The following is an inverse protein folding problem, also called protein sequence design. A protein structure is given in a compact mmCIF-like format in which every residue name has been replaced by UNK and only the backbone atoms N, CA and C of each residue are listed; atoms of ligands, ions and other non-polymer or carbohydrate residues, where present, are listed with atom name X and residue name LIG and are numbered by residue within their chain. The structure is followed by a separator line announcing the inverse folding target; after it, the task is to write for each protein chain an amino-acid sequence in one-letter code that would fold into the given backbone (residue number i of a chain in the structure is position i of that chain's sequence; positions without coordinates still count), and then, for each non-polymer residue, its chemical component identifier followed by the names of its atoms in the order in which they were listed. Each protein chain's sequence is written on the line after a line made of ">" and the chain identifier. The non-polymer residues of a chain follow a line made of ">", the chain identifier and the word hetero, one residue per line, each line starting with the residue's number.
data_IF_860729716346
#
_entry.id   IF_860729716346
#
_cell.length_a   1.000
_cell.length_b   1.000
_cell.length_c   1.000
_cell.angle_alpha   90.00
_cell.angle_beta   90.00
_cell.angle_gamma   90.00
#
_symmetry.space_group_name_H-M   'P 1'
#
loop_
_entity.id
_entity.type
_entity.pdbx_description
1 polymer ?
#
# COMPACT_ATOMS: atom_id res chain seq x y z
N UNK A 1 11.46 16.12 4.47
CA UNK A 1 10.08 15.00 3.99
C UNK A 1 9.72 14.16 5.50
N UNK A 2 8.74 13.66 5.37
CA UNK A 2 7.96 12.92 6.72
C UNK A 2 7.54 11.41 6.12
N UNK A 3 8.49 10.67 6.73
CA UNK A 3 8.51 8.96 6.13
C UNK A 3 7.22 8.16 6.96
N UNK A 4 6.11 7.68 6.60
CA UNK A 4 5.61 6.37 7.27
C UNK A 4 5.90 5.28 6.81
N UNK A 5 6.77 4.61 7.41
CA UNK A 5 7.24 2.83 7.55
C UNK A 5 6.04 1.84 7.95
N UNK A 6 5.53 1.25 6.95
CA UNK A 6 4.86 -0.30 7.09
C UNK A 6 5.83 -1.33 7.38
N UNK A 7 5.49 -2.33 7.65
CA UNK A 7 6.22 -3.63 7.51
C UNK A 7 6.96 -4.14 6.44
N UNK A 8 8.10 -4.07 6.17
CA UNK A 8 9.09 -4.43 5.11
C UNK A 8 9.62 -5.46 5.24
N UNK A 9 9.64 -6.49 4.12
CA UNK A 9 10.64 -7.80 4.24
C UNK A 9 11.36 -7.87 3.70
N UNK A 10 11.42 -6.84 2.50
CA UNK A 10 12.63 -7.37 1.64
C UNK A 10 13.68 -5.82 2.15
N UNK A 11 14.80 -7.36 1.97
CA UNK A 11 16.51 -6.19 2.90
C UNK A 11 16.58 -4.66 1.37
N UNK A 12 16.24 -4.69 0.64
CA UNK A 12 16.56 -3.81 0.05
C UNK A 12 15.71 -2.44 0.43
N UNK A 13 14.55 -2.62 0.71
CA UNK A 13 13.89 -1.29 0.74
C UNK A 13 13.86 -1.49 2.04
N UNK A 14 13.99 -2.22 3.05
CA UNK A 14 14.89 -1.33 4.12
C UNK A 14 15.91 -0.42 4.12
N UNK A 15 17.12 -0.95 3.71
CA UNK A 15 18.18 -0.02 3.47
C UNK A 15 17.74 1.16 2.66
N UNK A 16 17.16 1.20 1.73
CA UNK A 16 16.50 2.47 1.41
C UNK A 16 15.81 3.59 2.55
N UNK A 17 14.97 2.92 3.34
CA UNK A 17 14.30 3.52 4.84
C UNK A 17 15.87 3.70 5.61
N UNK A 18 16.71 2.66 5.71
CA UNK A 18 17.76 2.96 6.93
C UNK A 18 18.79 4.76 6.43
N UNK A 19 18.67 4.53 4.87
CA UNK A 19 19.28 6.17 4.04
C UNK A 19 18.78 7.10 4.74
N UNK A 20 17.23 6.90 4.76
CA UNK A 20 16.42 8.10 4.82
C UNK A 20 16.28 8.54 6.51
N UNK A 21 16.76 7.31 7.74
CA UNK A 21 16.56 8.06 8.84
C UNK A 21 18.18 8.29 9.48
N UNK A 22 17.97 9.28 10.42
CA UNK A 22 18.75 9.80 11.11
C UNK A 22 19.43 8.39 11.79
N UNK A 23 20.78 8.67 11.76
CA UNK A 23 21.87 7.83 12.65
C UNK A 23 21.36 7.54 13.85
N UNK A 24 20.67 8.43 14.81
CA UNK A 24 20.29 7.74 16.00
C UNK A 24 19.01 7.11 15.92
N UNK A 25 18.48 7.17 14.95
CA UNK A 25 17.09 6.00 15.00
C UNK A 25 17.41 4.65 14.01
N UNK A 26 18.82 4.22 13.61
CA UNK A 26 19.24 2.69 13.13
C UNK A 26 18.50 1.99 13.76
N UNK A 27 18.49 1.97 15.28
CA UNK A 27 17.80 1.09 15.77
C UNK A 27 16.31 0.77 15.53
N UNK A 28 15.86 1.43 15.35
CA UNK A 28 14.05 1.45 14.23
C UNK A 28 14.34 0.50 12.97
N UNK A 29 15.54 0.65 12.59
CA UNK A 29 15.28 -0.48 11.10
C UNK A 29 15.40 -1.53 11.56
N UNK A 30 16.08 -2.19 12.12
CA UNK A 30 16.10 -3.52 13.04
C UNK A 30 14.34 -4.25 13.34
N UNK A 31 13.95 -3.16 13.61
CA UNK A 31 12.53 -3.62 13.95
C UNK A 31 11.01 -3.53 12.85
N UNK A 32 11.64 -3.19 11.68
CA UNK A 32 10.96 -2.81 10.46
C UNK A 32 10.14 -4.23 10.05
N UNK A 33 11.07 -5.15 9.78
CA UNK A 33 10.47 -6.78 10.20
C UNK A 33 9.56 -7.37 10.97
N UNK A 34 9.77 -6.42 12.18
CA UNK A 34 9.04 -7.50 13.30
C UNK A 34 7.63 -6.31 13.57
N UNK A 35 7.23 -5.31 12.60
CA UNK A 35 5.96 -4.32 12.58
C UNK A 35 5.04 -5.69 12.97
N UNK A 36 3.82 -5.41 13.33
CA UNK A 36 2.59 -6.37 13.20
C UNK A 36 1.51 -5.38 12.53
N UNK A 37 0.33 -6.16 12.35
CA UNK A 37 -0.89 -5.29 11.86
C UNK A 37 -0.73 -4.52 12.84
N UNK A 38 -1.06 -3.01 11.80
CA UNK A 38 -1.34 -1.59 12.28
C UNK A 38 0.10 -0.93 12.77
N UNK A 39 0.80 -1.00 12.76
CA UNK A 39 2.24 -0.85 13.54
C UNK A 39 3.13 0.03 12.08
N UNK A 40 3.58 0.86 12.30
CA UNK A 40 4.59 1.84 11.77
C UNK A 40 5.87 2.47 12.19
N UNK A 41 7.06 2.59 12.19
CA UNK A 41 7.60 3.44 12.07
C UNK A 41 7.44 5.37 11.35
N UNK A 42 7.39 6.28 12.01
CA UNK A 42 7.53 7.36 11.96
C UNK A 42 8.47 8.84 11.42
N UNK A 43 9.30 8.99 11.12
CA UNK A 43 10.34 9.75 10.97
C UNK A 43 10.50 10.93 9.97
N UNK A 44 11.65 11.75 10.45
CA UNK A 44 11.63 12.80 9.40
C UNK A 44 11.16 14.44 10.06
N UNK A 45 10.50 15.09 9.23
CA UNK A 45 10.42 16.59 10.55
C UNK A 45 9.10 16.68 10.63
N UNK A 46 7.90 15.80 10.27
CA UNK A 46 6.68 15.80 11.04
C UNK A 46 6.91 15.12 12.82
N UNK A 47 8.09 14.82 13.33
CA UNK A 47 8.07 14.11 14.58
C UNK A 47 9.13 14.77 14.92
N UNK A 48 9.36 15.12 16.36
CA UNK A 48 10.70 15.43 16.92
C UNK A 48 11.78 14.46 17.23
N UNK A 49 11.33 12.83 17.02
CA UNK A 49 12.28 12.13 17.34
C UNK A 49 11.62 10.98 16.46
N UNK A 50 11.88 9.83 15.98
CA UNK A 50 11.12 8.66 15.63
C UNK A 50 10.72 7.87 16.42
N UNK A 51 9.75 7.24 15.98
CA UNK A 51 8.66 6.55 16.76
C UNK A 51 8.27 5.63 16.18
N UNK A 52 8.05 4.48 17.03
CA UNK A 52 6.57 3.17 16.67
C UNK A 52 5.33 4.01 16.87
N UNK A 53 4.37 3.96 16.22
CA UNK A 53 2.69 4.09 16.13
C UNK A 53 2.08 2.43 15.95
N UNK A 54 1.10 2.83 16.94
CA UNK A 54 0.12 1.51 16.39
C UNK A 54 -1.26 2.54 15.71
N UNK A 55 -1.61 2.35 15.08
CA UNK A 55 -2.91 2.76 14.10
C UNK A 55 -3.77 2.34 14.32
N UNK A 56 -5.15 2.98 14.57
CA UNK A 56 -6.10 2.72 14.89
C UNK A 56 -7.31 2.11 13.58
N UNK A 57 -8.18 1.44 14.11
CA UNK A 57 -9.21 1.21 13.25
C UNK A 57 -9.97 2.76 12.70
N UNK A 58 -10.45 2.42 11.46
CA UNK A 58 -11.28 3.51 11.18
C UNK A 58 -12.89 3.21 11.32
N UNK A 59 -13.65 3.84 11.62
CA UNK A 59 -14.76 3.65 11.70
C UNK A 59 -15.41 2.78 10.43
N UNK A 60 -16.33 1.83 10.58
CA UNK A 60 -16.73 1.27 9.35
C UNK A 60 -17.27 2.00 8.30
N UNK A 61 -18.05 3.33 8.03
CA UNK A 61 -18.37 4.28 7.32
C UNK A 61 -17.04 4.73 6.65
N UNK A 62 -15.88 4.38 7.04
CA UNK A 62 -14.72 5.37 6.81
C UNK A 62 -13.66 4.47 6.03
N UNK A 63 -13.88 3.54 6.34
CA UNK A 63 -12.60 2.15 6.19
C UNK A 63 -13.15 2.16 4.11
N UNK A 64 -11.77 2.12 3.45
CA UNK A 64 -11.91 1.63 1.98
C UNK A 64 -12.51 0.52 1.79
N UNK A 65 -12.98 0.64 0.29
CA UNK A 65 -13.98 -0.63 -0.10
C UNK A 65 -13.19 -2.02 -0.09
N UNK A 66 -12.34 -2.37 0.73
CA UNK A 66 -11.24 -3.38 0.24
C UNK A 66 -11.76 -5.23 0.96
N UNK A 67 -12.74 -4.74 0.91
CA UNK A 67 -13.31 -6.39 1.21
C UNK A 67 -13.14 -7.48 0.10
N UNK A 68 -12.43 -8.01 0.07
CA UNK A 68 -12.43 -9.12 -1.08
C UNK A 68 -14.08 -9.19 -2.15
N UNK A 69 -14.22 -9.13 -2.81
CA UNK A 69 -15.70 -9.53 -3.71
C UNK A 69 -15.54 -11.31 -3.13
N UNK A 70 -16.47 -11.81 -3.27
CA UNK A 70 -17.11 -12.96 -3.29
C UNK A 70 -16.84 -13.46 -4.51
N UNK A 71 -15.60 -14.48 -5.07
CA UNK A 71 -15.78 -14.66 -6.36
C UNK A 71 -16.26 -15.66 -6.82
N UNK A 72 -17.03 -16.11 -6.35
CA UNK A 72 -18.15 -17.97 -6.33
C UNK A 72 -19.29 -16.61 -6.70
N UNK A 73 -19.85 -15.44 -5.94
CA UNK A 73 -21.01 -14.82 -6.29
C UNK A 73 -21.23 -14.20 -7.50
N UNK A 74 -20.17 -13.54 -7.86
CA UNK A 74 -19.65 -12.70 -9.01
C UNK A 74 -19.59 -14.00 -10.06
N UNK A 75 -19.07 -14.95 -9.98
CA UNK A 75 -18.94 -16.25 -11.05
C UNK A 75 -20.34 -16.52 -11.51
N UNK A 76 -21.09 -16.40 -10.96
CA UNK A 76 -22.68 -17.01 -10.78
C UNK A 76 -23.75 -16.43 -11.66
N UNK A 77 -23.02 -14.66 -11.84
CA UNK A 77 -23.87 -14.02 -12.64
C UNK A 77 -23.37 -13.90 -13.93
N UNK A 78 -24.52 -14.11 -15.25
CA UNK A 78 -23.98 -13.85 -16.16
C UNK A 78 -23.59 -12.68 -16.65
N UNK A 79 -21.89 -13.45 -17.29
CA UNK A 79 -20.82 -12.26 -17.40
C UNK A 79 -21.17 -11.15 -18.49
N UNK A 80 -20.72 -10.03 -18.30
CA UNK A 80 -20.65 -8.78 -18.94
C UNK A 80 -21.23 -9.12 -20.70
N UNK A 81 -21.98 -8.61 -21.04
CA UNK A 81 -22.12 -8.77 -23.01
C UNK A 81 -20.85 -8.58 -23.29
N UNK A 82 -21.01 -9.41 -24.33
CA UNK A 82 -20.05 -9.06 -25.67
C UNK A 82 -19.12 -7.68 -25.90
N UNK A 83 -20.74 -6.69 -25.93
CA UNK A 83 -20.28 -5.18 -26.12
C UNK A 83 -19.39 -4.46 -25.41
N UNK A 84 -19.07 -5.16 -23.51
CA UNK A 84 -17.98 -4.35 -22.74
C UNK A 84 -16.77 -4.98 -23.08
N UNK A 85 -16.57 -6.33 -23.28
CA UNK A 85 -15.14 -6.97 -23.73
C UNK A 85 -15.49 -6.07 -24.56
N UNK A 86 -15.88 -6.00 -25.95
CA UNK A 86 -15.23 -5.31 -26.88
C UNK A 86 -14.60 -3.81 -26.28
N UNK A 87 -15.21 -3.15 -26.12
CA UNK A 87 -15.25 -1.63 -25.30
C UNK A 87 -13.81 -1.31 -24.43
N UNK A 88 -13.64 -2.28 -23.35
CA UNK A 88 -12.53 -3.07 -22.66
C UNK A 88 -10.98 -3.07 -23.75
N UNK A 89 -11.04 -4.06 -24.64
CA UNK A 89 -10.35 -4.44 -25.91
C UNK A 89 -10.00 -2.82 -26.52
N UNK A 90 -10.97 -2.50 -26.96
CA UNK A 90 -10.94 -1.11 -27.54
C UNK A 90 -10.24 -0.02 -26.95
N UNK A 91 -10.69 0.12 -25.33
CA UNK A 91 -9.68 0.98 -24.43
C UNK A 91 -8.05 0.64 -24.53
N UNK A 92 -8.12 -0.77 -24.44
CA UNK A 92 -6.49 -1.26 -24.15
C UNK A 92 -5.95 -1.48 -24.84
N UNK A 93 -6.42 -1.32 -26.76
CA UNK A 93 -5.43 -1.29 -27.67
C UNK A 93 -5.05 0.29 -27.87
N UNK A 94 -6.05 1.75 -27.22
CA UNK A 94 -5.98 2.83 -27.53
C UNK A 94 -4.59 3.22 -26.62
N UNK A 95 -4.44 2.76 -25.54
CA UNK A 95 -3.72 2.91 -24.50
C UNK A 95 -2.17 2.89 -24.60
N UNK A 96 -2.15 1.97 -25.51
CA UNK A 96 -0.99 1.58 -26.47
C UNK A 96 -0.48 2.48 -27.40
N UNK A 97 -1.32 3.56 -27.68
CA UNK A 97 -1.10 4.62 -29.07
C UNK A 97 -1.07 5.83 -28.36
N UNK A 98 -0.57 6.06 -27.06
CA UNK A 98 -0.18 7.55 -26.37
C UNK A 98 1.12 7.25 -25.83
N UNK A 99 1.99 7.54 -27.00
CA UNK A 99 3.21 7.85 -27.47
C UNK A 99 3.79 8.08 -28.87
N UNK A 100 4.14 9.05 -29.27
CA UNK A 100 5.18 10.25 -28.89
C UNK A 100 4.83 11.74 -27.98
#
# INVERSE_FOLDING_TARGET
>A
GTYITLRLNNENDQERIRLTLPDSARGFVETISALRNRECIISGEGVVVPLRVTLDYLDEQRRPRSEDPSYTDAWGIDGESQASIERTVRRWRRQGQTNP
#
